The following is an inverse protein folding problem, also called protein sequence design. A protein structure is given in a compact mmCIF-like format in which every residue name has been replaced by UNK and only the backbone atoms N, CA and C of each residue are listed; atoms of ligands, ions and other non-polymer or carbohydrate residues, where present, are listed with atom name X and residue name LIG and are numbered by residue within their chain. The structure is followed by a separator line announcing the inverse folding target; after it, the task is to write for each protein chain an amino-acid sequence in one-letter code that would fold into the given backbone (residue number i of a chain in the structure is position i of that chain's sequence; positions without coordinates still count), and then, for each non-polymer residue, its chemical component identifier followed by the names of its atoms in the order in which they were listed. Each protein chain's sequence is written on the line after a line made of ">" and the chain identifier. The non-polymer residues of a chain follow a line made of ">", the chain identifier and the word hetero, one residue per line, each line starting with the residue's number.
data_IF_505663667512
#
_entry.id   IF_505663667512
#
_cell.length_a   1.000
_cell.length_b   1.000
_cell.length_c   1.000
_cell.angle_alpha   90.00
_cell.angle_beta   90.00
_cell.angle_gamma   90.00
#
_symmetry.space_group_name_H-M   'P 1'
#
loop_
_entity.id
_entity.type
_entity.pdbx_description
1 polymer ?
#
# COMPACT_ATOMS: atom_id res chain seq x y z
N UNK A 1 -6.36 22.92 -20.08
CA UNK A 1 -5.56 23.05 -19.40
C UNK A 1 -3.97 21.77 -20.37
N UNK A 2 -3.03 22.58 -20.52
CA UNK A 2 -1.73 22.27 -21.00
C UNK A 2 -1.33 21.06 -20.01
N UNK A 3 -1.47 19.59 -20.12
CA UNK A 3 -0.74 18.71 -19.09
C UNK A 3 0.68 18.70 -20.24
N UNK A 4 1.75 19.49 -19.84
CA UNK A 4 3.34 19.17 -19.73
C UNK A 4 3.64 18.48 -19.29
N UNK A 5 4.89 17.85 -20.35
CA UNK A 5 5.81 16.46 -20.20
C UNK A 5 6.39 16.31 -18.48
N UNK A 6 6.19 17.31 -17.78
CA UNK A 6 7.40 17.38 -16.40
C UNK A 6 6.22 16.73 -15.37
N UNK A 7 4.73 16.72 -15.61
CA UNK A 7 4.00 16.31 -14.69
C UNK A 7 4.30 14.95 -15.04
N UNK A 8 4.16 13.94 -15.43
CA UNK A 8 4.60 12.53 -15.45
C UNK A 8 5.56 12.37 -15.23
N UNK A 9 6.56 12.84 -14.66
CA UNK A 9 8.02 12.37 -14.17
C UNK A 9 7.70 12.69 -13.37
N UNK A 10 7.29 13.57 -12.40
CA UNK A 10 7.23 14.06 -11.27
C UNK A 10 6.21 12.92 -10.82
N UNK A 11 5.26 12.13 -11.08
CA UNK A 11 4.13 11.67 -10.83
C UNK A 11 4.82 10.21 -10.58
N UNK A 12 5.42 10.17 -11.81
CA UNK A 12 6.36 8.37 -11.75
C UNK A 12 7.27 8.64 -10.50
N UNK A 13 8.14 9.73 -10.52
CA UNK A 13 9.23 9.44 -9.29
C UNK A 13 8.41 9.14 -7.73
N UNK A 14 7.37 10.05 -7.60
CA UNK A 14 6.60 10.07 -5.89
C UNK A 14 5.89 8.73 -5.66
N UNK A 15 5.26 8.23 -6.86
CA UNK A 15 4.92 6.72 -6.81
C UNK A 15 5.66 5.72 -6.31
N UNK A 16 6.73 5.62 -7.10
CA UNK A 16 8.12 4.95 -7.12
C UNK A 16 8.52 4.96 -5.86
N UNK A 17 8.49 6.02 -5.24
CA UNK A 17 8.78 5.74 -3.73
C UNK A 17 7.94 5.71 -2.25
N UNK A 18 6.93 6.01 -3.00
CA UNK A 18 5.85 5.56 -2.14
C UNK A 18 5.55 3.71 -2.35
N UNK A 19 5.85 3.22 -3.38
CA UNK A 19 5.61 1.64 -3.77
C UNK A 19 6.73 0.81 -2.54
N UNK A 20 8.18 1.59 -3.23
CA UNK A 20 8.90 1.16 -2.24
C UNK A 20 8.17 1.17 -0.35
N UNK A 21 8.47 1.95 0.17
CA UNK A 21 7.86 2.31 1.62
C UNK A 21 6.76 1.28 1.62
N UNK A 22 5.95 0.82 0.64
CA UNK A 22 4.90 0.12 0.99
C UNK A 22 5.51 -1.54 0.69
N UNK A 23 6.56 -1.70 0.15
CA UNK A 23 7.12 -2.89 0.01
C UNK A 23 8.15 -3.23 1.41
N UNK A 24 8.45 -2.24 1.66
CA UNK A 24 9.15 -1.97 2.90
C UNK A 24 8.17 -2.52 4.48
N UNK A 25 6.79 -1.70 4.43
CA UNK A 25 6.22 -2.12 5.11
C UNK A 25 5.79 -3.66 5.00
N UNK A 26 5.34 -4.32 4.17
CA UNK A 26 5.20 -5.97 3.33
C UNK A 26 6.23 -6.38 4.14
N UNK A 27 7.57 -6.62 3.62
CA UNK A 27 8.43 -7.41 4.56
C UNK A 27 8.59 -7.09 6.24
N UNK A 28 8.85 -6.07 6.89
CA UNK A 28 8.52 -5.73 7.76
C UNK A 28 7.51 -6.63 8.66
N UNK A 29 6.17 -6.61 8.63
CA UNK A 29 5.11 -7.74 9.29
C UNK A 29 5.26 -8.88 8.77
N UNK A 30 6.05 -9.24 7.23
CA UNK A 30 6.14 -10.60 6.52
C UNK A 30 7.19 -11.45 8.20
N UNK A 31 7.90 -10.52 7.97
CA UNK A 31 9.18 -11.03 9.36
C UNK A 31 8.59 -11.07 10.59
N UNK A 32 7.76 -9.92 11.27
CA UNK A 32 7.22 -10.61 12.27
C UNK A 32 6.12 -11.60 12.27
N UNK A 33 5.35 -11.53 11.22
CA UNK A 33 4.63 -13.18 11.46
C UNK A 33 5.38 -14.50 11.14
N UNK A 34 6.45 -14.28 10.25
CA UNK A 34 7.31 -15.65 10.40
C UNK A 34 7.97 -15.97 11.95
N UNK A 35 8.47 -14.63 12.87
CA UNK A 35 9.41 -15.16 14.20
C UNK A 35 8.05 -15.54 15.04
N UNK A 36 6.61 -15.15 14.99
CA UNK A 36 5.90 -15.11 15.60
C UNK A 36 4.78 -16.62 15.27
N UNK A 37 5.29 -16.91 14.21
CA UNK A 37 4.63 -18.46 13.87
C UNK A 37 5.60 -19.59 14.38
N UNK A 38 7.18 -19.29 14.12
CA UNK A 38 8.08 -20.30 15.27
C UNK A 38 8.10 -20.55 16.56
N UNK A 39 7.39 -18.89 17.62
CA UNK A 39 7.44 -18.99 18.58
C UNK A 39 6.22 -20.15 18.94
N UNK A 40 5.25 -20.12 18.82
CA UNK A 40 3.81 -20.99 17.96
C UNK A 40 4.18 -22.09 17.89
N UNK A 41 4.77 -22.76 17.16
CA UNK A 41 5.42 -23.86 17.16
C UNK A 41 5.92 -24.65 18.40
N UNK A 42 6.91 -23.82 18.83
CA UNK A 42 7.68 -23.89 20.10
C UNK A 42 6.82 -24.07 21.31
N UNK A 43 5.91 -23.22 21.38
CA UNK A 43 5.36 -22.66 22.72
C UNK A 43 3.67 -23.20 22.88
N UNK A 44 3.51 -23.20 21.46
CA UNK A 44 1.61 -23.19 21.32
C UNK A 44 1.01 -22.02 22.23
N UNK A 45 1.12 -21.09 21.98
CA UNK A 45 0.68 -19.64 22.44
C UNK A 45 0.05 -19.26 21.46
N UNK A 46 -1.60 -19.14 22.48
CA UNK A 46 -2.64 -18.92 21.96
C UNK A 46 -2.14 -17.08 21.60
N UNK A 47 -1.68 -17.09 22.58
CA UNK A 47 -1.46 -15.45 21.92
C UNK A 47 -0.61 -15.04 20.78
N UNK A 48 0.29 -15.49 20.44
CA UNK A 48 1.19 -15.49 18.96
C UNK A 48 0.20 -15.70 18.26
N UNK A 49 -0.72 -17.13 18.47
CA UNK A 49 -1.52 -17.16 17.08
C UNK A 49 -2.74 -15.88 17.01
N UNK A 50 -2.87 -15.46 17.68
CA UNK A 50 -3.85 -14.07 17.87
C UNK A 50 -3.26 -13.22 17.30
N UNK A 51 -2.14 -12.36 17.43
CA UNK A 51 -1.60 -11.61 16.90
C UNK A 51 -1.07 -12.01 15.09
N UNK A 52 -0.40 -13.53 15.29
CA UNK A 52 -0.65 -13.60 13.32
C UNK A 52 -2.01 -13.48 12.12
N UNK A 53 -3.17 -13.65 13.03
CA UNK A 53 -4.30 -12.90 12.54
C UNK A 53 -4.42 -11.65 12.23
N UNK A 54 -4.15 -10.83 13.13
CA UNK A 54 -4.18 -9.34 12.88
C UNK A 54 -3.29 -8.65 12.19
N UNK A 55 -1.95 -9.48 12.06
CA UNK A 55 -1.06 -9.20 11.23
C UNK A 55 -1.34 -9.40 10.02
N UNK A 56 -1.77 -10.84 9.49
CA UNK A 56 -2.23 -11.46 8.30
C UNK A 56 -3.66 -10.20 7.08
N UNK A 57 -4.41 -9.79 8.83
CA UNK A 57 -5.48 -8.46 8.22
C UNK A 57 -4.97 -7.43 7.32
N UNK A 58 -3.50 -6.58 8.22
CA UNK A 58 -2.84 -5.64 7.63
C UNK A 58 -2.02 -5.76 6.80
N UNK A 59 -0.82 -7.30 6.25
CA UNK A 59 -1.16 -7.63 4.72
C UNK A 59 -1.89 -7.56 3.77
N UNK A 60 -3.00 -7.89 4.50
CA UNK A 60 -4.05 -7.76 3.01
C UNK A 60 -4.22 -6.36 2.73
N UNK A 61 -4.45 -5.54 3.73
CA UNK A 61 -4.93 -4.04 3.32
C UNK A 61 -3.28 -3.47 2.60
N UNK A 62 -1.87 -4.02 3.07
CA UNK A 62 -0.94 -3.55 2.35
C UNK A 62 -1.23 -3.80 1.04
N UNK A 63 -1.16 -5.12 0.81
CA UNK A 63 -0.98 -5.38 -1.09
C UNK A 63 -2.56 -5.06 -1.45
N UNK A 64 -3.72 -4.87 -1.05
CA UNK A 64 -4.61 -3.88 -1.63
C UNK A 64 -4.03 -2.44 -1.93
N UNK A 65 -3.41 -1.71 -1.15
CA UNK A 65 -3.23 -0.59 -1.21
C UNK A 65 -2.13 -0.44 -2.71
N UNK A 66 -1.23 -1.45 -2.73
CA UNK A 66 -0.07 -1.50 -3.68
C UNK A 66 -1.12 -1.83 -4.81
N UNK A 67 -1.24 -2.59 -4.74
CA UNK A 67 -2.20 -3.26 -6.13
C UNK A 67 -2.75 -1.96 -7.06
N UNK A 68 -3.58 -1.15 -6.26
CA UNK A 68 -4.23 0.14 -6.44
C UNK A 68 -3.45 1.23 -6.90
N UNK A 69 -2.07 1.61 -6.04
CA UNK A 69 -1.05 2.01 -6.50
C UNK A 69 -0.30 1.86 -7.80
N UNK A 70 0.03 0.76 -7.86
CA UNK A 70 0.43 -0.05 -9.41
C UNK A 70 -0.39 0.32 -10.59
N UNK A 71 -1.90 -0.12 -10.13
CA UNK A 71 -3.37 0.13 -11.06
C UNK A 71 -3.14 1.69 -11.82
N UNK A 72 -2.31 2.67 -10.07
CA UNK A 72 -3.08 3.68 -11.20
C UNK A 72 -1.42 3.95 -12.29
N UNK A 73 -0.66 3.63 -11.37
CA UNK A 73 1.27 4.09 -12.36
C UNK A 73 0.86 3.43 -13.65
N UNK A 74 0.07 2.33 -13.67
CA UNK A 74 -0.42 1.59 -15.13
C UNK A 74 -1.40 2.54 -15.77
N UNK A 75 -2.11 2.93 -15.29
CA UNK A 75 -3.33 3.73 -16.26
C UNK A 75 -2.41 5.15 -16.13
N UNK A 76 -2.11 5.45 -15.59
CA UNK A 76 -1.01 6.68 -16.11
C UNK A 76 0.21 6.42 -16.82
N UNK A 77 0.56 5.67 -17.13
CA UNK A 77 1.89 5.17 -18.63
C UNK A 77 0.62 5.16 -19.42
N UNK A 78 0.00 4.64 -19.63
CA UNK A 78 -1.48 4.16 -20.56
C UNK A 78 -1.63 5.53 -21.14
N UNK A 79 -2.41 6.66 -20.27
CA UNK A 79 -2.75 7.93 -20.66
C UNK A 79 -1.70 8.40 -21.47
N UNK A 80 -0.38 8.66 -20.47
CA UNK A 80 0.64 9.28 -21.40
C UNK A 80 0.91 8.38 -23.09
N UNK A 81 0.82 7.44 -23.17
CA UNK A 81 1.15 6.73 -24.43
C UNK A 81 -0.02 7.33 -25.16
N UNK A 82 -1.59 7.23 -24.60
CA UNK A 82 -2.61 7.89 -25.54
C UNK A 82 -2.56 9.43 -25.83
N UNK A 83 -1.65 10.07 -25.25
CA UNK A 83 -1.79 11.45 -25.29
C UNK A 83 -0.65 11.97 -26.10
N UNK A 84 -0.02 11.07 -26.46
CA UNK A 84 1.12 11.18 -27.17
C UNK A 84 0.92 10.77 -28.84
N UNK A 85 -0.19 9.83 -28.80
CA UNK A 85 -0.62 9.36 -29.81
C UNK A 85 -1.93 10.25 -30.48
N UNK A 86 -1.82 11.06 -29.66
CA UNK A 86 -2.48 12.13 -30.09
C UNK A 86 -4.50 12.25 -29.70
N UNK A 87 -4.26 11.10 -28.87
CA UNK A 87 -5.92 10.82 -28.48
C UNK A 87 -6.12 11.28 -27.15
N UNK A 88 -6.21 12.11 -27.31
CA UNK A 88 -6.46 13.51 -26.07
C UNK A 88 -7.84 13.20 -24.99
N UNK A 89 -8.95 13.04 -25.78
CA UNK A 89 -9.99 12.62 -25.04
C UNK A 89 -9.68 11.24 -23.90
N UNK A 90 -9.56 10.24 -24.73
CA UNK A 90 -9.44 8.76 -24.18
C UNK A 90 -8.22 9.20 -22.87
N UNK A 91 -6.97 10.04 -23.55
CA UNK A 91 -6.35 10.22 -22.71
C UNK A 91 -6.37 10.29 -21.19
N UNK A 92 -7.62 11.93 -20.91
CA UNK A 92 -8.30 12.41 -19.94
C UNK A 92 -8.96 11.48 -18.98
N UNK A 93 -9.69 10.84 -19.67
CA UNK A 93 -10.40 9.89 -18.84
C UNK A 93 -9.44 8.73 -18.48
N UNK A 94 -8.46 7.77 -18.97
CA UNK A 94 -7.43 7.36 -18.13
C UNK A 94 -6.95 7.89 -16.80
N UNK A 95 -6.65 9.09 -17.20
CA UNK A 95 -5.91 9.98 -16.17
C UNK A 95 -6.96 10.69 -15.46
N UNK A 96 -8.16 10.25 -15.44
CA UNK A 96 -9.29 10.58 -14.36
C UNK A 96 -9.04 9.30 -13.66
N UNK A 97 -9.40 8.27 -14.48
CA UNK A 97 -8.99 6.66 -13.56
C UNK A 97 -8.14 6.60 -12.53
N UNK A 98 -6.89 7.26 -12.90
CA UNK A 98 -5.39 6.82 -12.36
C UNK A 98 -5.80 7.46 -11.12
N UNK A 99 -6.23 8.46 -11.24
CA UNK A 99 -6.58 9.60 -10.03
C UNK A 99 -7.22 9.16 -8.74
N UNK A 100 -8.12 8.51 -8.99
CA UNK A 100 -9.53 7.40 -8.42
C UNK A 100 -8.41 6.36 -7.67
N UNK A 101 -7.87 5.89 -8.62
CA UNK A 101 -6.81 4.12 -8.10
C UNK A 101 -6.16 5.30 -6.99
N UNK A 102 -5.40 6.12 -7.55
CA UNK A 102 -4.02 6.60 -6.40
C UNK A 102 -5.11 6.86 -5.04
N UNK A 103 -5.61 7.79 -5.08
CA UNK A 103 -6.90 8.22 -3.83
C UNK A 103 -6.94 6.82 -2.85
N UNK A 104 -7.98 5.93 -3.74
CA UNK A 104 -8.43 4.65 -3.17
C UNK A 104 -6.92 3.69 -2.48
N UNK A 105 -5.63 3.84 -2.89
CA UNK A 105 -4.51 3.50 -2.55
C UNK A 105 -4.21 4.03 -0.90
N UNK A 106 -4.27 5.19 -1.09
CA UNK A 106 -3.66 6.59 -0.02
C UNK A 106 -5.05 6.02 1.01
N UNK A 107 -5.96 6.24 0.69
CA UNK A 107 -7.25 5.69 1.70
C UNK A 107 -7.45 4.47 2.56
N UNK A 108 -6.66 3.62 1.88
CA UNK A 108 -6.44 2.02 2.42
C UNK A 108 -5.48 2.42 3.26
N UNK A 109 -3.80 3.31 2.29
CA UNK A 109 -2.72 3.28 3.44
C UNK A 109 -2.85 3.82 4.97
N UNK A 110 -3.57 4.81 4.42
CA UNK A 110 -4.61 5.42 6.25
C UNK A 110 -5.28 4.58 7.09
N UNK A 111 -5.98 3.80 6.41
CA UNK A 111 -6.38 2.85 7.20
C UNK A 111 -5.36 2.06 8.24
N UNK A 112 -4.71 1.35 7.65
CA UNK A 112 -3.70 0.25 7.61
C UNK A 112 -2.74 1.21 8.56
N UNK A 113 -2.26 2.38 8.53
CA UNK A 113 -1.77 3.27 9.57
C UNK A 113 -2.44 3.03 10.85
N UNK A 114 -3.79 3.79 11.03
CA UNK A 114 -4.58 3.25 11.89
C UNK A 114 -4.49 2.31 12.89
N UNK A 115 -4.40 0.88 11.68
CA UNK A 115 -4.41 -0.02 12.71
C UNK A 115 -3.24 -0.66 13.08
N UNK A 116 -2.54 -0.27 12.62
CA UNK A 116 -0.42 -0.47 13.34
C UNK A 116 -0.62 0.12 14.49
N UNK A 117 -1.21 1.91 14.22
CA UNK A 117 -1.11 2.31 16.00
C UNK A 117 -1.83 1.51 16.84
N UNK A 118 -3.24 1.10 16.74
CA UNK A 118 -3.84 0.60 17.85
C UNK A 118 -3.30 -1.24 17.97
N UNK A 119 -2.79 -1.59 17.44
CA UNK A 119 -2.25 -3.16 17.38
C UNK A 119 -0.80 -2.96 18.54
N UNK A 120 -0.02 -1.96 18.12
CA UNK A 120 1.47 -1.43 18.81
C UNK A 120 0.67 -1.23 20.07
N UNK A 121 -0.08 -0.23 20.28
CA UNK A 121 -0.70 0.82 21.71
C UNK A 121 -1.39 -0.30 22.54
N UNK A 122 -1.67 -1.58 21.87
CA UNK A 122 -2.45 -2.89 22.96
C UNK A 122 -0.91 -4.13 23.28
N UNK A 123 -0.16 -3.87 22.34
CA UNK A 123 0.96 -4.77 22.34
C UNK A 123 2.10 -3.98 23.78
N UNK A 124 2.23 -2.89 23.57
CA UNK A 124 2.62 -1.79 24.91
C UNK A 124 2.11 -2.37 25.87
N UNK A 125 0.71 -1.61 26.34
CA UNK A 125 -0.03 -1.60 27.52
C UNK A 125 -0.06 -2.80 28.36
N UNK A 126 0.21 -3.58 27.91
CA UNK A 126 0.38 -5.07 28.69
C UNK A 126 2.01 -5.08 29.11
N UNK A 127 2.99 -4.22 29.11
CA UNK A 127 4.32 -4.45 29.44
C UNK A 127 4.33 -2.85 30.41
N UNK A 128 3.51 -2.16 30.61
CA UNK A 128 2.65 -1.25 32.11
C UNK A 128 2.28 -1.65 32.86
N UNK A 129 2.12 -3.08 33.28
CA UNK A 129 1.61 -3.06 34.64
C UNK A 129 2.63 -4.08 35.20
#
# INVERSE_FOLDING_TARGET
>A
MSIDLTTPALLFSTISLLLLAYTNRFLALATVIRALHREYQETSDPVAAAQIVNLRKRVHLIRDMQTLGVASLLSCTICMGLLFAGQVWIGKAVFGLSLILMVGSLAISLWEIRMSIGALNLQLGDMEK
#
